data_IF_557626345389
#
_entry.id   IF_557626345389
#
_cell.length_a   1.000
_cell.length_b   1.000
_cell.length_c   1.000
_cell.angle_alpha   90.00
_cell.angle_beta   90.00
_cell.angle_gamma   90.00
#
_symmetry.space_group_name_H-M   'P 1'
#
loop_
_entity.id
_entity.type
_entity.pdbx_description
1 polymer ?
#
# COMPACT_ATOMS: atom_id res chain seq x y z
N UNK A 1 0.17 2.02 -9.91
CA UNK A 1 0.38 1.79 -9.16
C UNK A 1 1.39 1.18 -8.50
N UNK A 2 2.18 2.20 -7.33
CA UNK A 2 3.16 1.50 -6.77
C UNK A 2 3.26 0.75 -5.50
N UNK A 3 3.59 -0.19 -5.36
CA UNK A 3 3.29 -1.12 -4.20
C UNK A 3 4.35 -1.46 -3.29
N UNK A 4 4.59 -1.46 -2.11
CA UNK A 4 5.72 -2.14 -1.41
C UNK A 4 4.91 -3.23 -0.68
N UNK A 5 5.92 -4.27 -0.60
CA UNK A 5 5.87 -5.52 0.13
C UNK A 5 6.43 -5.73 1.02
N UNK A 6 6.13 -6.08 2.65
CA UNK A 6 7.24 -6.51 3.34
C UNK A 6 6.68 -8.11 4.02
N UNK A 7 7.71 -8.77 3.58
CA UNK A 7 7.42 -10.08 4.26
C UNK A 7 8.68 -10.88 4.11
N UNK A 8 9.33 -11.88 4.65
CA UNK A 8 10.34 -12.42 5.27
C UNK A 8 10.82 -13.74 4.47
N UNK A 9 9.57 -14.01 4.82
CA UNK A 9 9.25 -15.24 3.47
C UNK A 9 9.37 -15.12 2.22
N UNK A 10 10.31 -15.54 1.32
CA UNK A 10 10.79 -15.71 0.33
C UNK A 10 9.63 -16.32 -0.69
N UNK A 11 9.47 -17.28 -0.36
CA UNK A 11 8.49 -17.75 -1.23
C UNK A 11 6.93 -17.51 -1.26
N UNK A 12 6.83 -16.96 -0.32
CA UNK A 12 5.42 -16.07 0.32
C UNK A 12 5.57 -15.02 -0.60
N UNK A 13 6.57 -14.25 -0.56
CA UNK A 13 6.83 -13.10 -1.12
C UNK A 13 6.37 -13.38 -2.88
N UNK A 14 7.15 -14.23 -3.20
CA UNK A 14 6.47 -14.73 -4.73
C UNK A 14 5.21 -14.96 -5.18
N UNK A 15 4.84 -15.73 -4.34
CA UNK A 15 3.19 -16.30 -4.19
C UNK A 15 2.48 -15.28 -4.40
N UNK A 16 2.74 -13.96 -3.60
CA UNK A 16 1.62 -13.07 -3.67
C UNK A 16 2.12 -11.69 -5.03
N UNK A 17 3.29 -12.07 -5.47
CA UNK A 17 3.99 -11.24 -6.93
C UNK A 17 2.91 -11.69 -7.63
N UNK A 18 3.42 -13.09 -7.93
CA UNK A 18 2.88 -13.75 -8.91
C UNK A 18 0.87 -13.65 -8.65
N UNK A 19 0.27 -13.67 -7.87
CA UNK A 19 -0.84 -13.22 -7.71
C UNK A 19 -0.99 -11.73 -7.98
N UNK A 20 -0.58 -11.52 -6.92
CA UNK A 20 -1.04 -9.60 -7.63
C UNK A 20 -0.40 -9.19 -9.76
N UNK A 21 0.28 -9.97 -9.93
CA UNK A 21 0.54 -9.98 -11.70
C UNK A 21 -0.56 -10.34 -12.69
N UNK A 22 -1.03 -11.12 -11.68
CA UNK A 22 -2.31 -12.29 -12.61
C UNK A 22 -3.65 -11.01 -12.07
N UNK A 23 -3.88 -10.67 -11.68
CA UNK A 23 -4.90 -9.88 -10.95
C UNK A 23 -4.11 -8.52 -11.98
N UNK A 24 -3.61 -7.91 -11.74
CA UNK A 24 -3.12 -6.20 -12.62
C UNK A 24 -3.56 -6.82 -14.12
N UNK A 25 -2.58 -7.95 -14.56
CA UNK A 25 -3.14 -8.19 -16.49
C UNK A 25 -4.77 -8.13 -16.20
N UNK A 26 -5.49 -8.90 -15.46
CA UNK A 26 -6.89 -9.23 -15.47
C UNK A 26 -7.74 -8.17 -15.54
N UNK A 27 -7.23 -7.28 -14.52
CA UNK A 27 -7.81 -5.44 -14.53
C UNK A 27 -7.47 -4.48 -15.39
N UNK A 28 -6.03 -4.88 -16.12
CA UNK A 28 -5.56 -3.87 -17.09
C UNK A 28 -4.81 -2.79 -16.17
N UNK A 29 -4.60 -2.82 -15.18
CA UNK A 29 -3.95 -2.14 -13.72
C UNK A 29 -2.41 -2.06 -14.27
N UNK A 30 -1.81 -1.04 -14.00
CA UNK A 30 -0.39 -0.87 -14.49
C UNK A 30 0.43 -1.11 -13.30
N UNK A 31 1.16 -1.95 -12.96
CA UNK A 31 1.32 -2.04 -11.58
C UNK A 31 3.06 -2.19 -11.30
N UNK A 32 3.71 -1.83 -10.01
CA UNK A 32 5.11 -1.86 -9.61
C UNK A 32 5.10 -1.93 -8.30
N UNK A 33 5.60 -3.94 -8.12
CA UNK A 33 6.12 -4.12 -6.97
C UNK A 33 7.43 -4.30 -6.24
N UNK A 34 7.67 -3.84 -5.26
CA UNK A 34 8.92 -3.90 -4.93
C UNK A 34 8.97 -4.36 -3.34
N UNK A 35 9.70 -5.19 -2.89
CA UNK A 35 9.54 -6.41 -1.88
C UNK A 35 10.64 -6.22 -1.04
N UNK A 36 10.39 -6.35 0.08
CA UNK A 36 11.47 -5.97 1.20
C UNK A 36 11.35 -7.29 2.23
N UNK A 37 12.12 -7.90 2.49
CA UNK A 37 12.53 -8.98 2.99
C UNK A 37 12.83 -8.48 4.79
N UNK A 38 12.88 -7.32 4.97
CA UNK A 38 12.96 -6.97 6.30
C UNK A 38 11.77 -5.43 6.72
N UNK A 39 11.45 -5.45 7.85
CA UNK A 39 11.08 -3.77 8.23
C UNK A 39 12.05 -2.73 8.32
N UNK A 40 13.77 -3.34 8.69
CA UNK A 40 14.57 -2.37 8.65
C UNK A 40 14.75 -1.77 7.15
N UNK A 41 14.59 -2.75 6.21
CA UNK A 41 15.49 -2.58 4.70
C UNK A 41 14.70 -1.81 4.40
N UNK A 42 12.73 -1.92 4.40
CA UNK A 42 11.89 -1.05 3.86
C UNK A 42 12.04 0.34 4.40
N UNK A 43 12.48 0.50 5.91
CA UNK A 43 12.95 1.91 6.41
C UNK A 43 14.13 2.34 6.01
N UNK A 44 15.23 1.65 5.59
CA UNK A 44 16.19 2.23 5.33
C UNK A 44 15.93 2.93 3.70
N UNK A 45 15.21 2.13 2.80
CA UNK A 45 14.61 2.92 1.93
C UNK A 45 13.68 4.05 1.97
N UNK A 46 12.63 4.18 2.79
CA UNK A 46 12.26 5.40 2.89
C UNK A 46 13.12 6.52 3.69
N UNK A 47 13.92 6.34 4.20
CA UNK A 47 14.30 7.31 5.04
C UNK A 47 15.44 7.94 3.78
N UNK A 48 15.60 7.67 2.51
CA UNK A 48 16.73 8.36 1.74
C UNK A 48 15.91 9.21 0.87
N UNK A 49 15.09 9.47 1.02
CA UNK A 49 14.65 10.67 0.45
C UNK A 49 13.08 10.98 1.28
N UNK A 50 13.22 11.64 2.45
CA UNK A 50 12.14 11.65 3.33
C UNK A 50 10.96 12.71 2.83
N UNK A 51 11.45 13.53 1.48
CA UNK A 51 10.68 14.18 1.16
C UNK A 51 9.43 14.18 -0.13
N UNK A 52 10.23 12.40 -0.26
CA UNK A 52 9.22 11.89 -1.06
C UNK A 52 8.03 10.63 -0.68
N UNK A 53 8.33 11.01 1.10
CA UNK A 53 8.02 9.78 1.99
C UNK A 53 6.39 9.00 1.34
N UNK A 54 5.57 10.67 0.69
CA UNK A 54 3.97 10.41 0.84
C UNK A 54 3.33 10.13 -0.87
N UNK A 55 4.86 10.06 -1.96
CA UNK A 55 4.86 9.71 -2.84
C UNK A 55 5.48 8.45 -3.53
N UNK A 56 5.83 7.54 -2.34
CA UNK A 56 6.72 6.59 -2.83
C UNK A 56 6.32 5.27 -2.74
N UNK A 57 5.09 5.13 -2.26
CA UNK A 57 4.14 4.19 -2.55
C UNK A 57 2.73 4.28 -2.75
N UNK A 58 1.91 3.98 -3.33
CA UNK A 58 0.39 3.95 -2.99
C UNK A 58 0.00 3.26 -2.17
N UNK A 59 0.05 1.70 -1.66
CA UNK A 59 -0.09 1.50 -0.51
C UNK A 59 1.41 0.18 -0.31
N UNK A 60 0.90 -0.49 0.79
CA UNK A 60 1.75 -1.26 1.83
C UNK A 60 1.34 -2.38 2.16
N UNK A 61 1.66 -3.64 1.65
CA UNK A 61 1.05 -4.74 1.93
C UNK A 61 2.47 -5.20 3.24
N UNK A 62 1.93 -5.78 4.11
CA UNK A 62 3.00 -5.92 5.68
C UNK A 62 2.73 -7.30 6.24
N UNK A 63 3.48 -8.14 6.49
CA UNK A 63 3.37 -9.31 7.04
C UNK A 63 3.50 -8.49 8.76
N UNK A 64 2.75 -9.16 9.85
CA UNK A 64 2.68 -9.09 10.73
C UNK A 64 4.02 -9.72 11.83
N UNK A 65 4.12 -10.99 11.40
CA UNK A 65 5.61 -11.16 11.79
C UNK A 65 6.76 -11.12 10.64
N UNK A 66 7.58 -10.59 10.80
CA UNK A 66 8.88 -10.37 10.20
C UNK A 66 10.10 -10.69 10.63
N UNK A 67 10.34 -11.84 11.13
CA UNK A 67 11.48 -12.75 11.89
C UNK A 67 11.65 -12.07 13.55
N UNK A 68 12.09 -10.97 13.75
CA UNK A 68 12.17 -10.65 15.05
C UNK A 68 11.31 -8.99 15.38
N UNK A 69 11.13 -8.94 13.87
CA UNK A 69 10.87 -7.59 13.92
C UNK A 69 9.17 -7.45 13.96
N UNK A 70 8.42 -6.39 14.01
CA UNK A 70 7.01 -6.39 14.05
C UNK A 70 6.42 -5.73 12.85
N UNK A 71 5.40 -6.08 12.17
CA UNK A 71 4.74 -5.19 11.23
C UNK A 71 4.03 -4.18 11.15
N UNK A 72 3.25 -5.18 13.09
CA UNK A 72 2.77 -3.49 13.69
C UNK A 72 3.62 -2.56 13.96
N UNK A 73 4.14 -2.43 13.99
CA UNK A 73 5.85 -1.44 14.74
C UNK A 73 6.23 -0.70 13.24
N UNK A 74 6.34 -1.30 11.89
CA UNK A 74 6.45 -0.86 10.86
C UNK A 74 5.54 0.07 10.45
N UNK A 75 4.16 -0.45 10.47
CA UNK A 75 3.04 0.46 9.97
C UNK A 75 2.89 1.49 11.04
N UNK A 76 3.32 1.68 12.64
CA UNK A 76 3.23 2.88 13.00
C UNK A 76 4.33 3.34 12.69
N UNK A 77 5.59 3.41 12.85
CA UNK A 77 6.70 4.24 11.84
C UNK A 77 6.29 4.54 10.63
N UNK A 78 5.70 4.15 9.52
CA UNK A 78 4.57 4.48 8.36
C UNK A 78 3.92 5.35 8.57
N UNK A 79 3.25 5.04 9.23
CA UNK A 79 1.89 6.28 9.71
C UNK A 79 2.56 7.54 10.24
N UNK A 80 3.43 7.28 11.28
CA UNK A 80 4.00 8.33 12.08
C UNK A 80 4.78 9.43 10.87
N UNK A 81 4.86 9.27 9.51
CA UNK A 81 5.65 9.56 8.82
C UNK A 81 4.61 10.52 7.65
N UNK A 82 3.62 9.04 7.45
CA UNK A 82 2.51 9.93 6.34
C UNK A 82 1.82 9.32 7.11
N UNK A 83 0.24 10.00 8.16
CA UNK A 83 -0.93 9.88 8.10
C UNK A 83 -1.68 9.01 7.45
N UNK A 84 -1.56 9.16 5.97
CA UNK A 84 -2.20 8.90 5.57
C UNK A 84 -2.28 7.43 4.21
N UNK A 85 -0.95 7.33 4.55
CA UNK A 85 -0.19 5.97 4.13
C UNK A 85 -1.53 5.01 3.95
N UNK A 86 -1.65 3.81 3.29
CA UNK A 86 -2.73 3.06 2.70
C UNK A 86 -1.88 1.91 2.75
N UNK A 87 -2.46 1.36 4.60
CA UNK A 87 -1.78 -0.03 4.97
C UNK A 87 -2.37 -1.40 4.76
N UNK A 88 -2.43 -2.58 4.34
CA UNK A 88 -2.98 -3.35 4.08
C UNK A 88 -2.27 -4.36 4.96
N UNK A 89 -2.29 -5.03 6.15
CA UNK A 89 -1.82 -6.24 6.83
C UNK A 89 -2.26 -7.41 6.04
N UNK A 90 -1.03 -8.52 5.45
CA UNK A 90 -1.43 -9.77 5.28
C UNK A 90 -0.50 -10.91 5.94
N UNK A 91 -1.35 -11.20 6.50
CA UNK A 91 -0.34 -12.14 7.89
C UNK A 91 -1.43 -13.91 8.03
N UNK A 92 -0.75 -14.95 8.55
CA UNK A 92 -1.30 -15.92 8.87
C UNK A 92 -2.14 -15.88 10.44
N UNK A 93 -2.01 -14.72 10.87
CA UNK A 93 -2.40 -14.16 12.19
C UNK A 93 -3.70 -13.59 12.19
N UNK A 94 -4.86 -13.81 13.03
CA UNK A 94 -6.02 -13.06 13.21
C UNK A 94 -6.14 -12.33 14.69
N UNK A 95 -5.09 -12.33 15.73
CA UNK A 95 -5.27 -11.95 16.55
C UNK A 95 -4.40 -10.48 16.89
N UNK A 96 -4.32 -10.14 15.44
CA UNK A 96 -4.21 -8.55 15.79
C UNK A 96 -4.69 -7.47 14.99
N UNK A 97 -5.92 -7.95 14.79
CA UNK A 97 -6.79 -7.37 14.08
C UNK A 97 -7.16 -5.93 14.87
N UNK A 98 -7.53 -5.66 15.99
CA UNK A 98 -7.62 -4.94 16.81
C UNK A 98 -6.60 -3.42 16.77
N UNK A 99 -5.08 -4.38 16.76
CA UNK A 99 -4.44 -3.36 16.48
C UNK A 99 -4.18 -3.09 14.71
N UNK A 100 -4.67 -3.61 13.98
CA UNK A 100 -4.56 -2.80 13.06
C UNK A 100 -5.87 -1.58 12.61
N UNK A 101 -6.88 -2.14 13.54
CA UNK A 101 -7.58 -0.64 13.63
C UNK A 101 -7.45 0.17 14.10
N UNK A 102 -6.58 -0.13 15.47
CA UNK A 102 -6.32 1.21 15.86
C UNK A 102 -4.82 2.31 15.37
N UNK A 103 -4.48 1.49 14.58
CA UNK A 103 -3.36 2.44 13.60
C UNK A 103 -4.20 2.55 12.46
N UNK A 104 -5.65 2.80 12.00
CA UNK A 104 -6.27 2.86 11.04
C UNK A 104 -5.72 2.39 9.67
N UNK A 105 -5.64 1.05 9.77
CA UNK A 105 -4.88 0.23 8.51
C UNK A 105 -6.06 0.02 7.62
N UNK A 106 -5.78 0.27 6.14
CA UNK A 106 -7.01 -0.01 5.22
C UNK A 106 -7.46 -1.01 5.16
N UNK A 107 -6.93 -2.23 5.69
CA UNK A 107 -7.56 -3.83 5.32
C UNK A 107 -6.62 -4.65 6.03
N UNK A 108 -7.04 -5.60 6.29
CA UNK A 108 -6.67 -6.97 7.27
C UNK A 108 -7.01 -8.22 5.96
N UNK A 109 -6.02 -8.91 5.73
CA UNK A 109 -6.17 -10.23 5.08
C UNK A 109 -5.34 -11.32 5.79
N UNK A 110 -6.05 -12.15 5.67
CA UNK A 110 -5.62 -13.61 6.62
C UNK A 110 -5.13 -14.68 5.30
N UNK A 111 -4.34 -14.49 5.46
CA UNK A 111 -2.76 -15.62 4.30
C UNK A 111 -4.10 -17.33 4.25
N UNK A 112 -4.22 -17.62 3.39
CA UNK A 112 -3.63 -17.27 1.99
C UNK A 112 -4.40 -16.44 1.60
N UNK A 113 -3.70 -15.41 0.58
CA UNK A 113 -4.89 -14.22 0.47
C UNK A 113 -5.91 -15.16 -1.41
N UNK A 114 -6.92 -14.44 -1.01
CA UNK A 114 -7.69 -14.99 -2.01
C UNK A 114 -7.67 -13.62 -3.50
N UNK A 115 -7.37 -14.92 -4.56
CA UNK A 115 -7.84 -13.47 -6.03
C UNK A 115 -8.92 -12.35 -5.64
N UNK A 116 -10.27 -13.07 -5.09
CA UNK A 116 -11.29 -12.49 -4.86
C UNK A 116 -11.17 -10.84 -4.48
N UNK A 117 -10.65 -11.39 -2.85
CA UNK A 117 -9.74 -10.45 -1.91
C UNK A 117 -9.37 -9.36 -2.15
N UNK A 118 -8.05 -9.96 -2.77
CA UNK A 118 -7.04 -8.95 -3.12
C UNK A 118 -7.85 -7.57 -4.51
N UNK A 119 -8.30 -8.74 -5.37
CA UNK A 119 -8.65 -8.13 -6.49
C UNK A 119 -9.28 -6.63 -6.15
N UNK A 120 -10.19 -6.90 -5.28
CA UNK A 120 -11.41 -6.06 -4.58
C UNK A 120 -10.46 -4.50 -3.98
N UNK A 121 -9.72 -5.16 -3.18
CA UNK A 121 -9.26 -4.22 -2.16
C UNK A 121 -8.36 -3.50 -3.76
N UNK A 122 -7.16 -4.08 -4.66
CA UNK A 122 -6.74 -3.18 -5.56
C UNK A 122 -7.39 -2.44 -5.96
N UNK A 123 -9.19 -2.70 -6.71
CA UNK A 123 -10.02 -1.79 -7.04
C UNK A 123 -10.21 -0.88 -6.66
N UNK A 124 -10.50 -1.10 -5.10
CA UNK A 124 -11.51 0.00 -4.17
C UNK A 124 -10.12 1.09 -3.78
N UNK A 125 -8.74 0.84 -3.92
CA UNK A 125 -7.97 1.70 -3.44
C UNK A 125 -7.69 2.65 -5.01
N UNK A 126 -7.32 1.80 -5.85
CA UNK A 126 -6.90 2.42 -7.39
C UNK A 126 -8.06 3.69 -7.63
N UNK A 127 -9.39 3.16 -7.15
CA UNK A 127 -10.35 4.37 -7.46
C UNK A 127 -10.28 5.36 -6.63
N UNK A 128 -9.82 5.21 -5.57
CA UNK A 128 -9.78 6.18 -4.73
C UNK A 128 -8.60 7.06 -4.94
N UNK A 129 -7.58 6.47 -5.34
CA UNK A 129 -6.60 7.91 -5.87
C UNK A 129 -7.06 8.34 -7.27
N UNK A 130 -7.69 7.86 -8.30
CA UNK A 130 -8.51 8.40 -9.11
C UNK A 130 -9.37 9.39 -9.01
N UNK A 131 -9.84 9.42 -7.79
CA UNK A 131 -10.74 10.30 -7.46
C UNK A 131 -9.87 11.23 -6.89
N UNK A 132 -9.21 11.09 -5.92
CA UNK A 132 -8.18 12.30 -5.41
C UNK A 132 -7.21 13.33 -6.27
N UNK A 133 -7.03 12.42 -7.70
CA UNK A 133 -6.47 13.39 -8.66
C UNK A 133 -6.98 13.83 -9.73
N UNK A 134 -8.20 12.86 -10.17
CA UNK A 134 -9.16 13.29 -11.44
C UNK A 134 -9.73 14.45 -11.12
N UNK A 135 -9.84 15.33 -10.29
CA UNK A 135 -10.59 15.97 -9.65
C UNK A 135 -9.90 17.52 -9.92
N UNK A 136 -9.46 17.97 -10.30
CA UNK A 136 -8.82 19.15 -10.13
C UNK A 136 -7.41 19.73 -11.22
N UNK A 137 -8.15 19.73 -11.05
CA UNK A 137 -7.43 19.46 -11.97
C UNK A 137 -7.49 19.86 -13.16
N UNK A 138 -7.69 20.28 -12.93
CA UNK A 138 -7.91 20.37 -13.47
C UNK A 138 -6.87 21.30 -13.77
N UNK A 139 -7.02 21.78 -14.04
CA UNK A 139 -6.85 21.33 -14.25
C UNK A 139 -5.62 21.99 -14.75
N UNK A 140 -5.86 22.48 -14.85
CA UNK A 140 -5.01 22.37 -15.15
C UNK A 140 -4.20 22.24 -16.02
N UNK A 141 -4.27 22.81 -16.33
CA UNK A 141 -4.19 22.46 -16.91
C UNK A 141 -3.65 22.87 -17.16
N UNK A 142 -3.66 22.95 -16.92
CA UNK A 142 -3.20 22.72 -16.68
C UNK A 142 -3.45 21.97 -16.29
N UNK A 143 -3.27 22.63 -16.92
CA UNK A 143 -3.27 22.29 -15.71
C UNK A 143 -3.88 22.09 -15.66
N UNK A 144 -4.25 22.62 -15.54
CA UNK A 144 -4.40 22.43 -14.76
C UNK A 144 -4.93 22.14 -14.22
N UNK A 145 -5.30 21.39 -14.81
CA UNK A 145 -5.68 21.59 -14.13
C UNK A 145 -6.05 21.25 -13.52
N UNK A 146 -6.12 21.66 -13.43
CA UNK A 146 -6.93 20.52 -12.79
C UNK A 146 -6.86 20.92 -11.73
N UNK A 147 -7.24 21.18 -11.68
CA UNK A 147 -7.63 20.90 -10.41
C UNK A 147 -7.65 20.42 -9.76
N UNK A 148 -8.37 20.01 -10.07
CA UNK A 148 -8.33 19.30 -8.69
C UNK A 148 -8.75 19.24 -7.79
N UNK A 149 -9.20 19.46 -8.08
CA UNK A 149 -9.76 19.61 -6.70
C UNK A 149 -9.95 19.74 -6.12
N UNK A 150 -9.48 20.43 -6.24
CA UNK A 150 -9.91 20.41 -5.33
C UNK A 150 -9.69 20.61 -4.88
N UNK A 151 -9.43 21.42 -5.26
CA UNK A 151 -9.36 21.20 -5.23
C UNK A 151 -8.74 21.64 -4.70
N UNK A 152 -9.30 21.85 -5.13
CA UNK A 152 -9.23 21.96 -5.30
C UNK A 152 -9.03 21.64 -5.24
N UNK A 153 -9.55 22.50 -5.45
CA UNK A 153 -9.00 22.32 -5.36
C UNK A 153 -9.03 22.76 -5.02
N UNK A 154 -9.20 22.97 -4.98
CA UNK A 154 -9.10 22.73 -5.08
C UNK A 154 -9.53 22.51 -4.92
#
# INVERSE_FOLDING_TARGET
MKIALCEDDNVQAELFGRLLDRIAQRLNMNVELDIYNSAEDLKIELDKEPELYNRKYEVYFLDIELGEDSGIELADYIKSMNKDAVIVFITSHTDYMQNAFDLHAYNYIVKPASDERLSKILKDIHEMYETDTGKFTFKAGKEIYAIPYPDIIY
#
